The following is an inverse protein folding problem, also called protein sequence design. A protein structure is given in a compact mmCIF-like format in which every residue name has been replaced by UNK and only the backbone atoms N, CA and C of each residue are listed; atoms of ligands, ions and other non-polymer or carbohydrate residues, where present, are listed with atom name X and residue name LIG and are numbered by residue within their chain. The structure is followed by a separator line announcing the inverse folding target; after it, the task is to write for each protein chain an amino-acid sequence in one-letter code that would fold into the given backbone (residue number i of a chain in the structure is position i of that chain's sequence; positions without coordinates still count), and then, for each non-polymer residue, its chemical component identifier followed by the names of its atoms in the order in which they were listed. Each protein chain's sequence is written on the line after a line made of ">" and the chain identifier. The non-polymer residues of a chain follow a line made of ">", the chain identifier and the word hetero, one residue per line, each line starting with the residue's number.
data_IF_321399654226
#
_entry.id   IF_321399654226
#
_cell.length_a   1.000
_cell.length_b   1.000
_cell.length_c   1.000
_cell.angle_alpha   90.00
_cell.angle_beta   90.00
_cell.angle_gamma   90.00
#
_symmetry.space_group_name_H-M   'P 1'
#
loop_
_entity.id
_entity.type
_entity.pdbx_description
1 polymer ?
#
# COMPACT_ATOMS: atom_id res chain seq x y z
N UNK A 1 -11.25 -12.27 16.69
CA UNK A 1 -10.62 -11.33 17.16
C UNK A 1 -10.83 -9.96 17.06
N UNK A 2 -12.34 -9.49 16.01
CA UNK A 2 -12.31 -8.25 15.92
C UNK A 2 -11.13 -7.60 15.05
N UNK A 3 -10.59 -7.98 14.23
CA UNK A 3 -9.36 -7.21 13.79
C UNK A 3 -9.64 -7.60 12.43
N UNK A 4 -9.42 -6.14 11.58
CA UNK A 4 -9.13 -6.30 9.99
C UNK A 4 -8.03 -6.88 9.38
N UNK A 5 -7.88 -7.58 8.49
CA UNK A 5 -7.15 -8.29 7.67
C UNK A 5 -6.95 -7.92 6.69
N UNK A 6 -5.88 -7.53 6.07
CA UNK A 6 -5.99 -7.54 4.84
C UNK A 6 -4.86 -8.26 3.81
N UNK A 7 -4.82 -8.76 2.83
CA UNK A 7 -3.45 -9.73 1.76
C UNK A 7 -3.37 -9.03 0.74
N UNK A 8 -1.80 -8.83 0.45
CA UNK A 8 -1.44 -8.18 -0.54
C UNK A 8 -0.38 -9.68 -1.06
N UNK A 9 -0.79 -9.78 -2.58
CA UNK A 9 -0.22 -10.98 -3.09
C UNK A 9 -0.18 -10.90 -4.56
N UNK A 10 1.29 -11.29 -5.31
CA UNK A 10 0.45 -11.14 -6.81
C UNK A 10 0.00 -12.23 -7.68
N UNK A 11 -1.08 -12.91 -7.08
CA UNK A 11 -1.74 -13.69 -7.63
C UNK A 11 -1.73 -14.51 -8.34
N UNK A 12 -0.60 -15.02 -8.63
CA UNK A 12 0.27 -15.90 -9.71
C UNK A 12 -0.04 -17.42 -9.48
N UNK A 13 -0.08 -17.81 -8.50
CA UNK A 13 -0.35 -18.92 -7.87
C UNK A 13 -1.82 -19.31 -6.90
N UNK A 14 -2.10 -17.78 -7.12
CA UNK A 14 -3.60 -18.60 -6.51
C UNK A 14 -4.86 -19.63 -6.94
N UNK A 15 -4.97 -20.46 -6.62
CA UNK A 15 -6.05 -21.80 -6.83
C UNK A 15 -7.13 -21.12 -6.34
N UNK A 16 -8.33 -21.99 -6.55
CA UNK A 16 -9.61 -22.11 -5.93
C UNK A 16 -9.58 -22.19 -4.28
N UNK A 17 -9.04 -23.56 -4.02
CA UNK A 17 -9.11 -23.62 -3.00
C UNK A 17 -8.19 -22.53 -2.04
N UNK A 18 -7.24 -21.91 -2.12
CA UNK A 18 -6.59 -21.09 -1.88
C UNK A 18 -6.90 -19.49 -1.40
N UNK A 19 -7.89 -19.08 -2.61
CA UNK A 19 -8.56 -18.31 -3.16
C UNK A 19 -9.82 -18.27 -1.63
N UNK A 20 -10.43 -19.16 -1.87
CA UNK A 20 -11.67 -19.55 -0.75
C UNK A 20 -10.91 -19.42 1.41
N UNK A 21 -9.68 -19.87 1.21
CA UNK A 21 -9.10 -19.86 2.40
C UNK A 21 -9.09 -18.44 2.78
N UNK A 22 -8.24 -17.39 1.88
CA UNK A 22 -7.92 -16.18 2.10
C UNK A 22 -8.97 -15.42 2.10
N UNK A 23 -10.21 -15.47 1.59
CA UNK A 23 -11.35 -14.64 1.66
C UNK A 23 -11.91 -14.60 2.67
N UNK A 24 -12.21 -15.76 3.51
CA UNK A 24 -12.51 -16.22 5.34
C UNK A 24 -11.82 -15.75 5.71
N UNK A 25 -10.54 -15.13 5.61
CA UNK A 25 -9.81 -14.67 7.12
C UNK A 25 -9.71 -12.91 6.65
N UNK A 26 -9.85 -12.67 5.45
CA UNK A 26 -9.59 -11.63 4.95
C UNK A 26 -10.74 -10.75 4.72
N UNK A 27 -10.78 -9.27 5.59
CA UNK A 27 -11.50 -8.08 5.13
C UNK A 27 -11.01 -7.59 3.64
N UNK A 28 -9.86 -7.01 3.23
CA UNK A 28 -9.50 -7.38 1.81
C UNK A 28 -8.04 -7.84 1.60
N UNK A 29 -8.12 -7.92 0.07
CA UNK A 29 -7.28 -8.94 -0.51
C UNK A 29 -6.51 -7.66 -1.90
N UNK A 30 -5.53 -7.41 -2.12
CA UNK A 30 -5.31 -7.12 -3.20
C UNK A 30 -3.95 -7.57 -3.88
N UNK A 31 -4.01 -7.97 -5.43
CA UNK A 31 -3.62 -8.34 -6.54
C UNK A 31 -2.40 -7.07 -6.91
N UNK A 32 -1.22 -7.74 -6.97
CA UNK A 32 0.14 -6.42 -8.00
C UNK A 32 -0.47 -6.36 -8.97
N UNK A 33 -0.31 -6.12 -9.62
CA UNK A 33 -0.34 -6.06 -11.46
C UNK A 33 0.76 -5.43 -12.34
N UNK A 34 0.79 -3.97 -11.95
CA UNK A 34 1.47 -3.00 -12.31
C UNK A 34 1.80 -2.79 -13.83
N UNK A 35 0.85 -3.22 -14.89
CA UNK A 35 0.69 -3.55 -16.31
C UNK A 35 -1.07 -3.49 -16.68
N UNK A 36 -0.55 -2.93 -18.14
CA UNK A 36 -1.36 -3.34 -18.92
C UNK A 36 -1.44 -4.68 -19.77
N UNK A 37 -0.39 -5.47 -20.00
CA UNK A 37 -0.36 -6.22 -20.97
C UNK A 37 1.11 -7.05 -21.02
N UNK A 38 1.40 -8.06 -21.55
CA UNK A 38 2.69 -8.50 -21.05
C UNK A 38 3.75 -7.93 -21.31
N UNK A 39 3.98 -6.81 -22.04
CA UNK A 39 5.32 -6.31 -22.63
C UNK A 39 5.48 -5.18 -21.40
N UNK A 40 4.51 -4.75 -20.42
CA UNK A 40 4.75 -3.49 -19.46
C UNK A 40 4.68 -4.59 -18.30
N UNK A 41 4.33 -5.92 -18.52
CA UNK A 41 4.38 -7.06 -17.02
C UNK A 41 6.02 -7.56 -17.36
N UNK A 42 6.40 -7.79 -18.35
CA UNK A 42 7.65 -8.11 -18.42
C UNK A 42 8.71 -6.70 -17.95
N UNK A 43 8.61 -5.50 -17.97
CA UNK A 43 9.24 -4.39 -17.95
C UNK A 43 9.25 -4.43 -16.22
N UNK A 44 7.25 -4.49 -15.90
CA UNK A 44 7.39 -3.60 -14.38
C UNK A 44 7.85 -4.83 -13.66
N UNK A 45 7.86 -6.64 -14.20
CA UNK A 45 8.23 -7.70 -13.49
C UNK A 45 9.42 -8.75 -13.29
N UNK A 46 9.71 -8.32 -14.90
CA UNK A 46 10.51 -9.17 -15.44
C UNK A 46 9.72 -10.59 -15.66
N UNK A 47 8.79 -10.93 -16.13
CA UNK A 47 7.80 -12.00 -15.87
C UNK A 47 7.19 -12.05 -17.09
N UNK A 48 7.28 -13.15 -17.90
CA UNK A 48 6.30 -13.01 -19.14
C UNK A 48 4.88 -13.23 -18.84
N UNK A 49 4.30 -13.76 -20.33
CA UNK A 49 3.00 -13.28 -20.80
C UNK A 49 2.08 -14.77 -20.02
N UNK A 50 2.58 -15.82 -19.48
CA UNK A 50 2.13 -16.95 -18.93
C UNK A 50 1.94 -16.76 -17.22
N UNK A 51 2.47 -16.14 -16.82
CA UNK A 51 2.72 -15.26 -15.66
C UNK A 51 1.55 -14.06 -15.01
N UNK A 52 1.54 -13.42 -16.54
CA UNK A 52 0.71 -12.37 -16.89
C UNK A 52 -0.58 -12.70 -16.48
N UNK A 53 -1.15 -13.77 -17.39
CA UNK A 53 -2.29 -14.45 -17.26
C UNK A 53 -2.92 -15.02 -16.39
N UNK A 54 -1.62 -15.77 -15.48
CA UNK A 54 -1.85 -16.46 -14.22
C UNK A 54 -2.16 -15.11 -13.03
N UNK A 55 -1.54 -14.46 -12.83
CA UNK A 55 -1.52 -13.02 -12.50
C UNK A 55 -3.37 -12.93 -12.42
N UNK A 56 -4.35 -12.55 -13.47
CA UNK A 56 -5.41 -11.95 -14.00
C UNK A 56 -5.95 -12.96 -13.56
N UNK A 57 -5.98 -14.36 -14.29
CA UNK A 57 -6.66 -15.21 -13.63
C UNK A 57 -6.98 -15.53 -11.84
N UNK A 58 -5.78 -15.05 -11.45
CA UNK A 58 -5.60 -15.62 -9.97
C UNK A 58 -6.69 -14.30 -9.06
N UNK A 59 -6.37 -13.30 -9.74
CA UNK A 59 -7.74 -12.17 -9.36
C UNK A 59 -9.00 -12.67 -9.31
N UNK A 60 -9.14 -13.17 -10.65
CA UNK A 60 -10.33 -13.30 -10.73
C UNK A 60 -11.24 -14.24 -10.04
N UNK A 61 -10.11 -15.37 -9.93
CA UNK A 61 -10.27 -16.85 -8.65
C UNK A 61 -10.45 -16.05 -7.01
N UNK A 62 -10.62 -14.93 -6.58
CA UNK A 62 -10.34 -14.55 -5.64
C UNK A 62 -11.59 -13.41 -5.21
N UNK A 63 -11.83 -12.80 -6.56
CA UNK A 63 -12.94 -12.16 -6.60
C UNK A 63 -14.71 -13.17 -6.29
N UNK A 64 -14.53 -14.12 -7.42
CA UNK A 64 -14.98 -14.65 -7.87
C UNK A 64 -15.59 -15.59 -6.01
N UNK A 65 -14.53 -15.70 -5.56
CA UNK A 65 -14.51 -16.54 -4.17
C UNK A 65 -15.38 -15.49 -3.32
N UNK A 66 -15.38 -13.93 -3.19
CA UNK A 66 -15.29 -13.05 -2.16
C UNK A 66 -16.80 -12.97 -1.89
N UNK A 67 -17.56 -12.37 -0.67
CA UNK A 67 -19.06 -12.45 -0.67
C UNK A 67 -18.06 -11.39 -0.20
N UNK A 68 -19.59 -10.29 0.93
CA UNK A 68 -19.74 -9.34 1.55
C UNK A 68 -18.85 -9.12 2.39
N UNK A 69 -17.83 -10.18 2.67
CA UNK A 69 -17.12 -10.39 3.79
C UNK A 69 -15.71 -9.43 3.58
N UNK A 70 -15.20 -9.55 2.14
CA UNK A 70 -13.87 -9.42 1.84
C UNK A 70 -14.48 -8.82 0.65
N UNK A 71 -13.32 -7.44 0.36
CA UNK A 71 -13.14 -6.88 -0.94
C UNK A 71 -12.03 -7.67 -1.93
N UNK A 72 -11.62 -7.34 -3.07
CA UNK A 72 -10.75 -7.95 -4.12
C UNK A 72 -10.55 -6.66 -5.00
N UNK A 73 -9.19 -5.88 -4.75
CA UNK A 73 -8.87 -5.06 -5.49
C UNK A 73 -7.74 -5.40 -5.92
N UNK A 74 -7.09 -4.84 -7.29
CA UNK A 74 -5.73 -4.60 -8.41
C UNK A 74 -5.05 -3.32 -7.82
N UNK A 75 -4.13 -3.64 -7.61
CA UNK A 75 -2.99 -2.47 -7.52
C UNK A 75 -2.20 -2.43 -8.79
N UNK A 76 -1.95 -1.13 -8.97
CA UNK A 76 -1.22 -0.34 -10.21
C UNK A 76 -0.22 0.67 -9.78
N UNK A 77 0.86 0.54 -9.89
CA UNK A 77 2.01 1.51 -9.39
C UNK A 77 2.18 2.50 -10.73
N UNK A 78 2.14 3.63 -10.41
CA UNK A 78 2.08 4.72 -11.72
C UNK A 78 3.78 5.30 -11.80
N UNK A 79 4.08 5.62 -12.74
CA UNK A 79 5.11 6.31 -13.46
C UNK A 79 4.95 6.57 -15.15
N UNK A 80 5.99 7.19 -15.70
CA UNK A 80 6.00 7.37 -16.85
C UNK A 80 5.80 6.56 -18.19
N UNK A 81 6.57 5.49 -17.67
CA UNK A 81 6.22 4.32 -18.68
C UNK A 81 4.95 3.40 -18.66
N UNK A 82 4.01 3.13 -17.00
CA UNK A 82 2.93 2.50 -16.91
C UNK A 82 1.39 3.50 -16.84
N UNK A 83 2.08 4.99 -16.86
CA UNK A 83 0.71 5.71 -16.93
C UNK A 83 0.38 5.73 -18.74
N UNK A 84 0.69 5.17 -19.50
CA UNK A 84 -0.09 5.12 -20.98
C UNK A 84 -0.94 3.64 -20.58
N UNK A 85 -0.69 3.08 -19.70
CA UNK A 85 -1.34 1.87 -19.80
C UNK A 85 -2.67 1.63 -18.47
N UNK A 86 -2.29 2.64 -17.58
CA UNK A 86 -3.47 3.06 -16.62
C UNK A 86 -5.64 2.40 -17.18
N UNK A 87 -5.40 3.11 -18.73
CA UNK A 87 -6.94 2.96 -18.67
C UNK A 87 -7.40 1.54 -19.24
N UNK A 88 -6.47 0.82 -19.69
CA UNK A 88 -6.31 -0.44 -20.40
C UNK A 88 -6.33 -1.83 -18.92
N UNK A 89 -5.37 -1.30 -17.62
CA UNK A 89 -5.61 -1.99 -16.83
C UNK A 89 -6.46 -1.97 -15.65
N UNK A 90 -7.28 -0.69 -15.93
CA UNK A 90 -8.59 -0.85 -15.03
C UNK A 90 -9.42 -1.78 -15.68
N UNK A 91 -9.50 -1.88 -17.26
CA UNK A 91 -10.13 -2.33 -17.82
C UNK A 91 -9.75 -4.31 -17.90
N UNK A 92 -9.21 -4.27 -17.57
CA UNK A 92 -8.67 -5.39 -16.99
C UNK A 92 -8.84 -5.89 -15.87
N UNK A 93 -8.71 -5.36 -14.48
CA UNK A 93 -8.79 -5.44 -13.27
C UNK A 93 -10.76 -5.78 -13.37
N UNK A 94 -11.54 -4.82 -13.86
CA UNK A 94 -13.13 -4.93 -13.78
C UNK A 94 -13.37 -6.11 -14.41
N UNK A 95 -12.32 -6.70 -15.09
CA UNK A 95 -12.79 -7.84 -16.18
C UNK A 95 -12.42 -9.25 -15.64
N UNK A 96 -11.53 -9.32 -14.36
CA UNK A 96 -11.38 -9.91 -13.38
C UNK A 96 -12.74 -9.94 -12.83
N UNK A 97 -13.48 -8.90 -12.23
CA UNK A 97 -14.43 -9.13 -11.69
C UNK A 97 -14.24 -8.83 -9.79
N UNK A 98 -13.00 -8.25 -10.13
CA UNK A 98 -12.37 -7.44 -8.90
C UNK A 98 -13.25 -6.11 -8.39
N UNK A 99 -13.22 -5.87 -6.64
CA UNK A 99 -14.11 -4.67 -6.26
C UNK A 99 -13.58 -3.25 -6.79
N UNK A 100 -12.41 -2.91 -7.03
CA UNK A 100 -11.38 -1.88 -7.57
C UNK A 100 -10.64 -1.94 -8.40
N UNK A 101 -9.93 -0.92 -8.77
CA UNK A 101 -8.20 -0.57 -9.32
C UNK A 101 -8.11 0.65 -8.19
N UNK A 102 -6.54 -0.01 -8.14
CA UNK A 102 -6.21 1.16 -6.78
C UNK A 102 -4.84 1.66 -7.74
N UNK A 103 -4.35 3.13 -7.46
CA UNK A 103 -3.66 3.30 -8.27
C UNK A 103 -3.16 4.41 -7.30
N UNK A 104 -1.48 3.98 -7.17
CA UNK A 104 -0.27 4.60 -6.05
C UNK A 104 1.11 4.87 -6.93
N UNK A 105 1.45 5.95 -6.49
CA UNK A 105 3.11 6.41 -7.39
C UNK A 105 4.02 5.99 -6.79
N UNK A 106 4.94 5.19 -7.93
CA UNK A 106 6.54 4.79 -7.24
C UNK A 106 6.72 5.58 -6.70
N UNK A 107 7.80 5.36 -5.43
CA UNK A 107 8.79 6.00 -4.41
C UNK A 107 9.64 6.97 -5.75
N UNK A 108 10.01 8.17 -5.18
CA UNK A 108 10.68 9.02 -6.26
C UNK A 108 10.64 9.02 -7.76
N UNK A 109 8.97 9.08 -8.08
CA UNK A 109 8.43 9.10 -9.12
C UNK A 109 7.29 10.49 -8.83
N UNK A 110 7.32 11.57 -9.89
CA UNK A 110 6.44 12.25 -9.62
C UNK A 110 5.33 12.77 -11.02
N UNK A 111 5.36 10.88 -11.65
CA UNK A 111 4.39 11.19 -12.86
C UNK A 111 2.82 11.95 -12.62
N UNK A 112 2.74 12.90 -13.33
CA UNK A 112 1.29 13.69 -12.68
C UNK A 112 0.13 12.40 -14.15
N UNK A 113 -1.03 11.94 -13.06
CA UNK A 113 -2.03 11.41 -13.75
C UNK A 113 -3.11 12.18 -13.85
N UNK A 114 -3.31 13.05 -13.26
CA UNK A 114 -4.20 14.21 -13.22
C UNK A 114 -5.42 14.35 -14.32
N UNK A 115 -4.80 14.05 -15.70
CA UNK A 115 -5.64 13.77 -16.93
C UNK A 115 -6.00 12.54 -17.54
N UNK A 116 -5.13 11.50 -16.99
CA UNK A 116 -5.69 9.82 -16.73
C UNK A 116 -6.12 9.15 -16.10
N UNK A 117 -6.51 10.08 -14.82
CA UNK A 117 -7.12 9.47 -13.37
C UNK A 117 -8.72 9.59 -13.81
N UNK A 118 -9.19 10.64 -14.44
CA UNK A 118 -10.77 10.89 -14.43
C UNK A 118 -11.27 10.15 -15.96
N UNK A 119 -10.22 9.33 -17.07
CA UNK A 119 -10.36 8.60 -17.85
C UNK A 119 -10.86 7.11 -17.35
N UNK A 120 -9.65 6.47 -16.15
CA UNK A 120 -9.81 5.57 -15.82
C UNK A 120 -10.95 5.21 -15.02
N UNK A 121 -11.81 6.42 -14.30
CA UNK A 121 -12.85 6.58 -13.77
C UNK A 121 -14.27 6.49 -14.80
N UNK A 122 -13.67 6.57 -15.97
CA UNK A 122 -14.93 6.33 -16.61
C UNK A 122 -15.87 4.56 -16.76
N UNK A 123 -14.66 4.23 -15.99
CA UNK A 123 -14.72 2.33 -16.51
C UNK A 123 -15.48 2.09 -15.03
N UNK A 124 -16.18 3.32 -13.85
CA UNK A 124 -16.22 2.51 -12.56
C UNK A 124 -18.22 2.05 -12.70
N UNK A 125 -18.32 1.02 -12.10
CA UNK A 125 -19.58 0.53 -12.44
C UNK A 125 -20.17 0.12 -10.61
N UNK A 126 -21.57 -0.56 -10.33
CA UNK A 126 -21.90 -0.67 -9.58
C UNK A 126 -21.07 -2.16 -9.65
N UNK A 127 -20.69 -2.12 -7.95
CA UNK A 127 -19.73 -3.00 -7.57
C UNK A 127 -17.84 -2.91 -8.31
N UNK A 128 -17.60 -1.94 -9.08
CA UNK A 128 -16.23 -1.23 -8.99
C UNK A 128 -16.44 -0.05 -9.27
N UNK A 129 -14.78 0.08 -8.25
CA UNK A 129 -14.46 1.38 -8.31
C UNK A 129 -12.63 1.86 -8.67
N UNK A 130 -12.41 3.28 -9.00
CA UNK A 130 -11.16 3.20 -9.07
C UNK A 130 -10.49 4.26 -7.95
N UNK A 131 -10.20 3.91 -7.24
CA UNK A 131 -9.47 4.46 -5.80
C UNK A 131 -8.00 4.77 -6.55
N UNK A 132 -7.52 5.86 -5.80
CA UNK A 132 -6.14 6.45 -5.89
C UNK A 132 -5.75 7.58 -4.90
N UNK A 133 -4.41 6.74 -4.44
CA UNK A 133 -3.83 7.64 -3.17
C UNK A 133 -3.44 9.37 -4.27
N UNK A 134 -4.65 9.52 -3.92
CA UNK A 134 -4.60 11.21 -4.05
C UNK A 134 -3.57 11.79 -3.07
N UNK A 135 -3.94 11.60 -2.10
CA UNK A 135 -2.91 12.33 -0.91
C UNK A 135 -1.65 12.48 -1.64
N UNK A 136 -1.35 11.52 -1.94
CA UNK A 136 0.70 11.32 -2.67
C UNK A 136 0.73 12.50 -3.62
N UNK A 137 -0.81 12.19 -4.98
CA UNK A 137 -0.69 12.78 -5.81
C UNK A 137 -0.45 14.26 -5.88
N UNK A 138 -1.51 14.92 -4.87
CA UNK A 138 -1.21 15.86 -4.45
C UNK A 138 0.14 17.08 -4.16
N UNK A 139 1.16 15.78 -3.01
CA UNK A 139 2.78 16.75 -3.00
C UNK A 139 3.50 16.58 -4.33
N UNK A 140 2.99 15.90 -5.52
CA UNK A 140 3.96 15.75 -6.37
C UNK A 140 5.08 17.38 -6.77
N UNK A 141 4.47 18.45 -6.40
CA UNK A 141 5.25 19.64 -6.70
C UNK A 141 6.22 19.87 -4.81
N UNK A 142 5.77 19.53 -4.21
CA UNK A 142 6.85 19.53 -2.67
C UNK A 142 7.10 18.27 -2.56
N UNK A 143 6.79 16.98 -2.93
CA UNK A 143 7.48 15.75 -3.00
C UNK A 143 8.80 15.43 -1.89
N UNK A 144 9.46 15.91 -1.79
CA UNK A 144 10.48 15.61 -1.13
C UNK A 144 10.84 16.86 0.03
N UNK A 145 10.01 17.99 0.23
CA UNK A 145 9.68 18.97 1.26
C UNK A 145 8.81 17.95 2.84
N UNK A 146 9.11 17.91 3.76
CA UNK A 146 8.28 17.53 4.96
C UNK A 146 8.14 18.81 5.72
N UNK A 147 6.62 19.07 5.99
CA UNK A 147 6.34 20.32 6.76
C UNK A 147 6.27 19.66 8.12
N UNK A 148 6.72 18.54 8.40
CA UNK A 148 6.75 18.09 9.80
C UNK A 148 8.08 17.66 10.18
N UNK A 149 8.78 17.52 11.62
CA UNK A 149 10.06 17.36 11.90
C UNK A 149 10.09 15.37 12.72
N UNK A 150 8.93 15.32 12.54
CA UNK A 150 8.46 14.06 13.54
C UNK A 150 7.84 13.05 12.98
N UNK A 151 7.98 11.59 13.18
CA UNK A 151 7.50 10.64 12.64
C UNK A 151 6.81 10.08 13.49
N UNK A 152 5.29 10.76 13.67
CA UNK A 152 4.43 10.62 14.87
C UNK A 152 4.21 9.15 13.94
N UNK A 153 3.69 8.52 12.94
CA UNK A 153 3.29 7.30 12.22
C UNK A 153 4.42 6.30 12.90
N UNK A 154 5.50 6.61 13.36
CA UNK A 154 6.11 5.27 14.23
C UNK A 154 5.75 4.89 15.48
N UNK A 155 4.45 5.89 15.69
CA UNK A 155 4.04 5.31 17.40
C UNK A 155 3.19 4.53 17.26
N UNK A 156 2.35 3.88 15.64
CA UNK A 156 1.17 3.39 15.42
C UNK A 156 1.38 2.46 14.18
N UNK A 157 2.23 2.58 13.52
CA UNK A 157 2.57 2.01 12.17
C UNK A 157 3.79 0.90 12.38
N UNK A 158 3.91 -0.57 12.86
CA UNK A 158 5.40 -1.53 12.75
C UNK A 158 5.06 -3.19 12.48
N UNK A 159 6.03 -3.74 12.21
CA UNK A 159 6.40 -4.98 11.19
C UNK A 159 7.07 -5.57 11.85
N UNK A 160 5.85 -6.79 11.85
CA UNK A 160 6.77 -8.19 12.09
C UNK A 160 7.66 -8.66 10.83
N UNK A 161 8.75 -9.08 10.86
CA UNK A 161 9.34 -9.51 9.64
C UNK A 161 9.48 -11.12 9.99
N UNK A 162 9.74 -11.45 9.03
CA UNK A 162 9.50 -13.35 8.77
C UNK A 162 10.37 -14.03 9.63
N UNK A 163 11.69 -13.08 10.06
CA UNK A 163 12.61 -13.72 11.28
C UNK A 163 12.16 -13.63 12.44
N UNK A 164 11.20 -12.99 13.02
CA UNK A 164 10.20 -12.85 14.23
C UNK A 164 10.81 -11.52 14.29
N UNK A 165 12.04 -10.68 13.88
CA UNK A 165 11.99 -9.08 14.29
C UNK A 165 11.35 -8.24 13.74
N UNK A 166 10.80 -7.02 15.04
CA UNK A 166 9.77 -6.10 14.56
C UNK A 166 11.14 -4.92 14.17
N UNK A 167 10.53 -4.11 13.00
CA UNK A 167 11.50 -2.83 12.67
C UNK A 167 9.91 -1.91 12.66
N UNK A 168 10.31 -0.78 12.82
CA UNK A 168 9.84 0.32 12.93
C UNK A 168 8.79 0.18 12.03
N UNK A 169 9.07 0.26 10.66
CA UNK A 169 8.37 0.49 9.12
C UNK A 169 8.55 -0.44 8.01
N UNK A 170 7.62 -0.43 7.77
CA UNK A 170 8.11 -1.18 5.83
C UNK A 170 9.51 -0.60 5.21
N UNK A 171 10.03 0.20 5.52
CA UNK A 171 11.38 0.57 4.70
C UNK A 171 12.39 0.17 5.42
N UNK A 172 12.24 0.43 7.49
CA UNK A 172 13.17 -0.02 7.86
C UNK A 172 13.18 -1.23 8.07
N UNK A 173 12.80 -2.54 7.36
CA UNK A 173 13.13 -3.94 7.31
C UNK A 173 14.48 -3.88 6.76
N UNK A 174 14.74 -5.47 7.51
CA UNK A 174 16.42 -5.71 7.53
C UNK A 174 17.47 -4.63 7.60
N UNK A 175 17.03 -3.39 8.21
CA UNK A 175 17.71 -2.49 9.01
C UNK A 175 17.83 -2.41 10.75
N UNK A 176 19.48 -3.64 11.14
CA UNK A 176 19.10 -3.51 12.46
C UNK A 176 18.81 -2.40 13.39
N UNK A 177 19.32 -1.35 13.03
CA UNK A 177 19.23 0.10 13.75
C UNK A 177 17.71 0.45 14.50
N UNK A 178 16.92 0.19 13.41
CA UNK A 178 15.35 0.69 13.81
C UNK A 178 14.30 -0.82 14.06
N UNK A 179 15.40 -1.87 14.63
CA UNK A 179 14.58 -2.98 15.38
C UNK A 179 14.15 -2.85 16.82
N UNK A 180 13.00 -2.75 16.56
CA UNK A 180 12.12 -2.32 18.00
C UNK A 180 12.22 -3.37 19.03
N UNK A 181 12.53 -4.62 18.50
CA UNK A 181 12.41 -6.15 19.59
C UNK A 181 12.31 -7.53 18.76
N UNK A 182 11.83 -8.29 19.22
CA UNK A 182 11.89 -9.38 18.67
C UNK A 182 11.09 -10.54 19.30
N UNK A 183 10.04 -10.89 18.79
CA UNK A 183 9.35 -11.87 19.30
C UNK A 183 9.81 -13.37 20.04
N UNK A 184 10.89 -13.67 19.24
CA UNK A 184 11.19 -14.95 20.14
C UNK A 184 11.65 -14.74 20.91
N UNK A 185 11.47 -13.34 21.89
CA UNK A 185 12.55 -13.15 22.93
C UNK A 185 11.24 -12.36 24.24
N UNK A 186 10.46 -11.78 23.59
CA UNK A 186 9.53 -10.47 24.02
C UNK A 186 8.18 -10.88 23.64
N UNK A 187 6.81 -10.57 24.66
CA UNK A 187 5.33 -10.59 23.70
C UNK A 187 5.46 -8.92 22.94
N UNK A 188 4.94 -8.86 22.29
CA UNK A 188 4.30 -8.01 21.10
C UNK A 188 4.27 -6.64 21.98
N UNK A 189 3.66 -6.82 23.21
CA UNK A 189 3.07 -5.86 23.89
C UNK A 189 3.73 -5.26 24.90
N UNK A 190 5.38 -5.86 25.25
CA UNK A 190 6.16 -5.44 26.20
C UNK A 190 7.55 -4.79 25.03
N UNK A 191 7.78 -5.28 23.60
CA UNK A 191 8.01 -4.35 22.91
C UNK A 191 7.69 -3.24 21.95
N UNK A 192 6.42 -3.13 22.20
CA UNK A 192 5.41 -2.05 22.26
C UNK A 192 5.20 -0.87 23.08
N UNK A 193 6.10 -0.29 22.91
CA UNK A 193 6.10 0.57 23.80
C UNK A 193 7.78 0.68 25.17
N UNK A 194 7.99 0.06 24.37
CA UNK A 194 8.98 0.31 25.46
C UNK A 194 10.37 1.48 25.05
N UNK A 195 11.18 1.33 26.40
CA UNK A 195 12.34 2.98 25.82
C UNK A 195 12.86 2.22 24.33
N UNK A 196 13.08 0.94 23.92
CA UNK A 196 13.91 0.52 22.81
C UNK A 196 12.55 1.27 21.61
N UNK A 197 11.92 1.03 21.87
CA UNK A 197 10.68 1.44 20.51
C UNK A 197 10.68 2.79 20.75
N UNK A 198 10.61 3.80 21.26
CA UNK A 198 10.65 5.13 21.94
C UNK A 198 12.01 5.85 21.39
N UNK A 199 12.95 4.82 21.61
CA UNK A 199 14.52 5.65 21.04
C UNK A 199 14.74 5.53 19.88
N UNK A 200 14.23 4.17 19.17
CA UNK A 200 14.33 4.05 17.66
C UNK A 200 13.22 5.32 16.55
N UNK A 201 12.08 5.48 17.26
CA UNK A 201 11.10 6.40 16.58
C UNK A 201 12.03 7.79 17.06
N UNK A 202 12.51 8.30 18.01
CA UNK A 202 12.90 9.82 18.19
C UNK A 202 14.40 9.61 17.27
N UNK A 203 14.79 8.35 16.67
CA UNK A 203 15.92 8.38 15.97
C UNK A 203 16.17 8.61 14.74
N UNK A 204 14.53 8.71 13.99
CA UNK A 204 14.00 8.70 12.45
C UNK A 204 14.40 10.25 12.31
N UNK A 205 15.24 10.14 11.57
CA UNK A 205 15.50 11.43 10.31
C UNK A 205 14.39 11.61 9.63
N UNK A 206 13.51 12.24 9.32
CA UNK A 206 12.53 12.30 8.45
C UNK A 206 12.87 12.61 7.27
N UNK A 207 14.00 13.51 6.69
CA UNK A 207 14.44 14.35 5.89
C UNK A 207 15.05 13.21 4.84
N UNK A 208 15.49 12.07 5.57
CA UNK A 208 15.85 10.50 4.82
C UNK A 208 15.13 9.57 4.62
N UNK A 209 13.93 9.76 5.22
CA UNK A 209 12.48 9.01 4.85
C UNK A 209 12.66 8.96 3.22
N UNK A 210 12.20 7.85 2.48
CA UNK A 210 11.83 7.70 1.05
C UNK A 210 10.26 9.14 0.73
N UNK A 211 10.29 9.11 -0.15
CA UNK A 211 8.68 10.12 -0.53
C UNK A 211 7.77 9.38 -0.41
N UNK A 212 6.35 10.02 -0.32
CA UNK A 212 5.54 9.19 -0.21
C UNK A 212 5.52 7.84 0.96
N UNK A 213 5.85 7.75 1.49
CA UNK A 213 6.00 6.74 2.50
C UNK A 213 4.49 6.48 3.35
N UNK A 214 4.25 5.67 3.67
CA UNK A 214 2.81 5.08 3.93
C UNK A 214 2.68 6.02 5.32
N UNK A 215 3.83 6.60 6.57
CA UNK A 215 3.41 7.09 7.39
C UNK A 215 3.12 9.09 6.73
N UNK A 216 3.40 9.38 6.31
CA UNK A 216 3.98 10.70 5.27
C UNK A 216 2.16 11.36 5.39
N UNK A 217 1.40 11.10 4.96
CA UNK A 217 0.25 11.82 5.08
C UNK A 217 -0.31 12.11 6.58
N UNK A 218 -0.18 10.83 7.46
CA UNK A 218 -0.69 10.63 9.07
C UNK A 218 0.48 11.49 9.63
N UNK A 219 1.97 11.47 9.26
CA UNK A 219 2.81 12.55 10.14
C UNK A 219 1.98 14.10 9.79
N UNK A 220 2.02 14.57 8.52
CA UNK A 220 1.33 15.92 8.02
C UNK A 220 0.25 16.52 9.22
N UNK A 221 -1.04 15.04 9.28
CA UNK A 221 -1.91 15.46 10.16
C UNK A 221 -1.67 15.47 11.65
N UNK A 222 -0.92 14.70 11.98
CA UNK A 222 -0.66 14.15 13.32
C UNK A 222 0.30 15.62 13.40
N UNK A 223 0.75 15.96 12.95
CA UNK A 223 2.01 17.08 13.30
C UNK A 223 0.95 18.58 13.26
N UNK A 224 0.40 18.37 12.11
CA UNK A 224 -0.80 19.82 12.23
C UNK A 224 -1.52 20.07 13.69
N UNK A 225 -2.22 18.74 13.98
CA UNK A 225 -2.86 18.70 15.40
C UNK A 225 -2.44 18.65 16.54
N UNK A 226 -0.94 18.23 16.23
CA UNK A 226 -0.26 18.01 17.84
C UNK A 226 0.83 20.07 17.98
N UNK A 227 0.83 20.76 17.03
CA UNK A 227 1.72 21.45 17.20
C UNK A 227 0.88 22.92 17.81
N UNK A 228 1.32 23.24 18.61
CA UNK A 228 0.75 24.17 19.62
C UNK A 228 0.04 25.50 18.72
N UNK A 229 -1.22 26.07 18.72
CA UNK A 229 -1.87 26.48 18.15
C UNK A 229 -2.13 27.72 18.91
N UNK A 230 -2.46 29.00 18.21
CA UNK A 230 -2.47 29.93 19.18
C UNK A 230 -4.12 30.21 19.96
N UNK A 231 -4.99 29.28 19.75
CA UNK A 231 -5.44 28.93 20.32
C UNK A 231 -6.82 28.08 19.99
N UNK A 232 -7.26 26.80 21.10
CA UNK A 232 -7.68 25.98 20.85
C UNK A 232 -9.08 25.92 20.55
N UNK A 233 -9.40 26.74 19.57
CA UNK A 233 -10.42 26.97 19.06
C UNK A 233 -10.24 26.43 17.20
N UNK A 234 -9.12 26.34 17.38
CA UNK A 234 -8.21 26.65 15.50
C UNK A 234 -7.43 24.69 15.12
N UNK A 235 -7.86 24.11 16.22
CA UNK A 235 -7.67 22.56 16.28
C UNK A 235 -9.30 21.93 15.67
#
# INVERSE_FOLDING_TARGET
>A
LGMDVGFITNGGLVTKEIAKRLVAVCTWIRVSLDASDPEMFHYSHGRDATEFKAVLRGAGLLAAAAGDNCTVGVGYLTNDETKRGMMEATRLARNTGADYMQFRPYHWDNTPVADVLPLCRQFEAPGFKVVASEQKYRHFEDWYERDYTKCHGGCIVGVVQSDGNMALCCHTRGMPDFYIGSLHEQRMADIWGSERHKAVVASVDVTKCVPFCRCDHINRVLDDATTPKQHEAFL
#
